data_IF_950817235971
#
_entry.id   IF_950817235971
#
_cell.length_a   1.000
_cell.length_b   1.000
_cell.length_c   1.000
_cell.angle_alpha   90.00
_cell.angle_beta   90.00
_cell.angle_gamma   90.00
#
_symmetry.space_group_name_H-M   'P 1'
#
loop_
_entity.id
_entity.type
_entity.pdbx_description
1 polymer ?
#
# COMPACT_ATOMS: atom_id res chain seq x y z
N UNK A 1 22.01 37.91 27.12
CA UNK A 1 21.60 37.88 26.30
C UNK A 1 22.26 37.03 24.94
N UNK A 2 21.39 37.00 24.23
CA UNK A 2 22.41 35.58 23.42
C UNK A 2 22.46 34.33 23.77
N UNK A 3 21.35 33.15 23.67
CA UNK A 3 20.25 32.85 23.12
C UNK A 3 20.79 31.80 21.63
N UNK A 4 21.13 30.83 22.74
CA UNK A 4 20.58 29.17 21.69
C UNK A 4 19.47 28.77 21.32
N UNK A 5 19.73 29.02 19.91
CA UNK A 5 18.45 28.56 19.25
C UNK A 5 18.14 27.22 19.31
N UNK A 6 16.77 26.79 19.31
CA UNK A 6 16.77 25.24 19.89
C UNK A 6 17.57 24.67 18.37
N UNK A 7 17.81 23.39 18.45
CA UNK A 7 18.15 21.90 17.66
C UNK A 7 16.49 21.44 17.00
N UNK A 8 16.49 22.24 15.63
CA UNK A 8 15.89 21.52 15.10
C UNK A 8 15.81 20.57 14.77
N UNK A 9 15.57 19.41 15.15
CA UNK A 9 15.12 18.06 14.80
C UNK A 9 14.82 17.85 13.38
N UNK A 10 15.55 17.59 12.50
CA UNK A 10 15.44 17.52 11.28
C UNK A 10 14.11 16.11 10.88
N UNK A 11 13.04 16.70 10.73
CA UNK A 11 11.90 15.95 10.36
C UNK A 11 12.39 15.49 8.49
N UNK A 12 13.07 14.53 8.36
CA UNK A 12 13.12 13.17 7.54
C UNK A 12 11.80 13.30 6.71
N UNK A 13 11.96 14.06 5.24
CA UNK A 13 10.95 14.06 4.18
C UNK A 13 11.39 12.42 3.11
N UNK A 14 10.55 12.03 2.89
CA UNK A 14 11.12 10.51 1.73
C UNK A 14 9.87 10.56 0.68
N UNK A 15 10.31 9.70 -0.31
CA UNK A 15 9.77 10.16 -1.48
C UNK A 15 10.43 8.63 -2.34
N UNK A 16 9.43 8.07 -3.38
CA UNK A 16 9.58 6.67 -4.27
C UNK A 16 9.04 6.97 -5.82
N UNK A 17 9.83 7.03 -7.07
CA UNK A 17 9.43 7.31 -8.38
C UNK A 17 10.52 6.22 -8.78
N UNK A 18 10.01 5.82 -10.20
CA UNK A 18 11.08 4.98 -11.17
C UNK A 18 11.04 5.37 -12.73
N UNK A 19 11.41 7.39 -12.73
CA UNK A 19 11.50 7.89 -13.88
C UNK A 19 12.95 8.75 -14.16
N UNK A 20 13.62 8.55 -15.30
CA UNK A 20 15.15 9.25 -14.83
C UNK A 20 16.07 8.51 -14.10
N UNK A 21 17.29 7.97 -14.34
CA UNK A 21 18.75 8.00 -13.46
C UNK A 21 18.64 7.35 -11.98
N UNK A 22 17.75 7.07 -12.16
CA UNK A 22 17.42 5.90 -10.49
C UNK A 22 17.31 6.68 -9.39
N UNK A 23 16.47 8.18 -9.41
CA UNK A 23 15.88 8.65 -8.41
C UNK A 23 14.88 8.68 -7.97
N UNK A 24 14.25 9.19 -6.80
CA UNK A 24 12.93 8.42 -6.17
C UNK A 24 12.06 9.55 -5.93
N UNK A 25 11.05 9.65 -6.14
CA UNK A 25 10.06 10.66 -6.13
C UNK A 25 8.17 9.94 -5.50
N UNK A 26 7.70 10.04 -4.44
CA UNK A 26 6.40 9.71 -3.96
C UNK A 26 5.60 10.79 -3.59
N UNK A 27 4.51 11.25 -4.58
CA UNK A 27 2.93 12.18 -3.84
C UNK A 27 2.28 11.49 -4.07
N UNK A 28 0.83 12.20 -3.58
CA UNK A 28 -0.60 11.50 -3.41
C UNK A 28 -1.43 10.94 -4.73
N UNK A 29 -1.53 9.94 -4.67
CA UNK A 29 -2.17 8.88 -6.09
C UNK A 29 -2.77 9.90 -6.79
N UNK A 30 -3.85 10.90 -6.49
CA UNK A 30 -4.33 11.92 -7.23
C UNK A 30 -4.02 12.86 -8.17
N UNK A 31 -3.06 12.33 -9.48
CA UNK A 31 -2.14 13.51 -10.17
C UNK A 31 -3.34 14.41 -10.51
N UNK A 32 -4.49 14.78 -10.58
CA UNK A 32 -5.65 15.92 -10.40
C UNK A 32 -5.75 15.77 -12.15
N UNK A 33 -5.34 15.21 -12.68
CA UNK A 33 -5.11 15.61 -14.11
C UNK A 33 -5.55 14.74 -15.60
N UNK A 34 -5.18 13.58 -15.27
CA UNK A 34 -6.07 12.34 -15.82
C UNK A 34 -7.37 12.79 -15.96
N UNK A 35 -7.90 12.15 -17.13
CA UNK A 35 -9.08 11.66 -16.94
C UNK A 35 -10.39 11.41 -15.62
N UNK A 36 -9.83 10.40 -15.10
CA UNK A 36 -10.12 9.76 -13.93
C UNK A 36 -9.74 10.65 -12.58
N UNK A 37 -9.27 11.38 -12.72
CA UNK A 37 -9.13 12.27 -11.58
C UNK A 37 -10.32 13.87 -12.39
N UNK A 38 -10.21 13.78 -13.15
CA UNK A 38 -11.27 14.83 -13.84
C UNK A 38 -12.63 14.42 -13.35
N UNK A 39 -13.23 13.00 -13.92
CA UNK A 39 -14.32 12.63 -13.65
C UNK A 39 -14.57 12.25 -11.74
N UNK A 40 -13.83 12.63 -10.73
CA UNK A 40 -13.69 12.58 -9.44
C UNK A 40 -13.22 11.00 -8.71
N UNK A 41 -12.87 10.27 -9.73
CA UNK A 41 -12.75 8.96 -9.40
C UNK A 41 -11.47 8.67 -8.89
N UNK A 42 -11.14 9.29 -8.19
CA UNK A 42 -9.30 9.19 -7.90
C UNK A 42 -8.48 8.48 -7.93
N UNK A 43 -9.48 7.35 -7.17
CA UNK A 43 -9.63 6.02 -6.17
C UNK A 43 -8.81 5.08 -7.37
N UNK A 44 -9.04 5.18 -8.37
CA UNK A 44 -8.76 4.56 -9.89
C UNK A 44 -7.41 5.28 -10.99
N UNK A 45 -7.18 6.25 -10.24
CA UNK A 45 -5.57 6.81 -10.94
C UNK A 45 -4.37 5.77 -10.50
N UNK A 46 -3.84 5.80 -11.64
CA UNK A 46 -2.78 4.93 -12.16
C UNK A 46 -1.50 6.12 -11.77
N UNK A 47 -1.94 7.03 -12.20
CA UNK A 47 -0.98 8.09 -12.63
C UNK A 47 -0.50 8.91 -10.88
N UNK A 48 1.20 9.05 -10.87
CA UNK A 48 1.32 9.66 -9.30
C UNK A 48 0.86 11.16 -9.58
N UNK A 49 1.15 11.74 -8.64
CA UNK A 49 1.75 13.36 -8.80
C UNK A 49 3.25 12.98 -8.12
N UNK A 50 3.67 14.15 -8.97
CA UNK A 50 5.11 14.16 -8.61
C UNK A 50 5.85 15.63 -8.13
N UNK A 51 6.48 15.78 -6.84
CA UNK A 51 6.91 16.58 -5.89
C UNK A 51 8.10 16.21 -5.15
N UNK A 52 8.98 16.38 -4.75
CA UNK A 52 9.96 15.79 -3.32
C UNK A 52 11.45 15.34 -3.98
N UNK A 53 12.33 15.12 -2.99
CA UNK A 53 13.69 14.84 -2.89
C UNK A 53 14.33 13.39 -2.49
N UNK A 54 15.01 12.80 -3.50
CA UNK A 54 15.66 11.24 -3.27
C UNK A 54 15.72 10.90 -1.95
N UNK A 55 15.90 9.71 -1.62
CA UNK A 55 15.95 9.47 -0.23
C UNK A 55 16.81 7.42 -0.87
N UNK A 56 16.51 6.91 -1.94
CA UNK A 56 17.48 5.59 -2.21
C UNK A 56 18.57 5.74 -2.69
N UNK A 57 19.57 4.69 -2.52
CA UNK A 57 20.75 4.12 -3.74
C UNK A 57 19.90 4.14 -4.68
N UNK A 58 20.96 4.63 -6.03
CA UNK A 58 20.52 4.27 -7.66
C UNK A 58 20.34 2.83 -7.29
N UNK A 59 18.79 2.46 -7.47
CA UNK A 59 18.44 0.98 -7.88
C UNK A 59 17.68 0.98 -9.17
N UNK A 60 17.67 -0.48 -9.79
CA UNK A 60 16.88 -0.38 -10.98
C UNK A 60 16.02 -0.05 -10.61
N UNK A 61 15.11 0.35 -11.95
CA UNK A 61 13.92 0.89 -12.11
C UNK A 61 12.90 0.19 -11.74
N UNK A 62 12.64 -1.41 -12.13
CA UNK A 62 12.14 -2.32 -12.01
C UNK A 62 12.09 -2.35 -10.43
N UNK A 63 13.36 -2.06 -9.42
CA UNK A 63 13.45 -2.29 -8.51
C UNK A 63 12.38 -1.33 -7.27
N UNK A 64 12.88 -0.12 -8.20
CA UNK A 64 11.91 1.23 -7.65
C UNK A 64 10.95 1.28 -7.79
N UNK A 65 10.22 0.42 -8.96
CA UNK A 65 8.91 0.40 -8.70
C UNK A 65 8.12 -0.65 -8.14
N UNK A 66 8.94 -2.06 -7.35
CA UNK A 66 8.18 -2.41 -5.94
C UNK A 66 8.20 -2.03 -4.99
N UNK A 67 9.43 -1.00 -4.69
CA UNK A 67 9.43 -0.01 -3.42
C UNK A 67 8.30 1.00 -3.74
N UNK A 68 8.04 1.51 -4.46
CA UNK A 68 6.72 2.17 -4.72
C UNK A 68 5.77 1.66 -4.27
N UNK A 69 5.33 0.20 -4.90
CA UNK A 69 4.23 -0.50 -4.97
C UNK A 69 4.28 -0.50 -3.21
N UNK A 70 5.31 -0.79 -2.50
CA UNK A 70 5.27 -1.44 -0.86
C UNK A 70 4.79 0.06 -0.48
N UNK A 71 5.31 1.00 -0.25
CA UNK A 71 5.02 2.36 0.44
C UNK A 71 3.62 2.40 -0.02
N UNK A 72 3.34 2.38 -0.92
CA UNK A 72 1.71 2.75 -1.67
C UNK A 72 0.62 1.81 -0.88
N UNK A 73 1.06 0.56 -0.68
CA UNK A 73 0.53 -0.49 -0.18
C UNK A 73 0.22 -0.45 1.28
N UNK A 74 1.14 0.15 1.82
CA UNK A 74 1.74 0.71 3.50
C UNK A 74 0.72 1.76 3.82
N UNK A 75 0.31 2.33 2.92
CA UNK A 75 -0.15 3.91 3.10
C UNK A 75 -1.49 3.63 2.65
N UNK A 76 -2.21 2.45 1.71
CA UNK A 76 -3.63 2.28 1.98
C UNK A 76 -4.16 1.39 3.22
N UNK A 77 -3.21 0.95 3.71
CA UNK A 77 -3.35 0.07 4.68
C UNK A 77 -3.58 0.92 6.12
N UNK A 78 -2.58 1.94 6.18
CA UNK A 78 -2.63 2.83 7.12
C UNK A 78 -4.07 3.99 6.91
N UNK A 79 -4.61 3.75 6.51
CA UNK A 79 -6.16 4.45 6.40
C UNK A 79 -6.89 3.46 6.85
N UNK A 80 -6.72 1.79 6.87
CA UNK A 80 -8.24 1.13 7.61
C UNK A 80 -8.12 0.89 8.70
N UNK A 81 -8.86 0.71 9.23
CA UNK A 81 -9.23 0.10 10.71
C UNK A 81 -8.59 -0.65 10.79
N UNK A 82 -7.68 -1.02 12.61
CA UNK A 82 -7.03 -1.99 12.67
C UNK A 82 -7.81 -3.17 13.00
N UNK A 83 -6.89 -4.31 12.15
CA UNK A 83 -7.88 -5.38 12.32
C UNK A 83 -6.56 -6.67 12.92
N UNK A 84 -7.64 -7.54 13.18
CA UNK A 84 -6.78 -8.79 14.19
C UNK A 84 -5.63 -9.55 12.69
N UNK A 85 -6.26 -9.78 12.02
CA UNK A 85 -6.02 -10.41 10.37
C UNK A 85 -6.16 -9.35 9.17
N UNK A 86 -5.34 -9.01 8.53
CA UNK A 86 -5.24 -8.52 7.36
C UNK A 86 -4.25 -9.67 6.47
N UNK A 87 -5.26 -9.22 5.20
CA UNK A 87 -4.77 -9.97 3.83
C UNK A 87 -4.12 -9.18 2.92
N UNK A 88 -2.84 -10.02 2.26
CA UNK A 88 -2.27 -8.74 1.70
C UNK A 88 -1.77 -9.81 0.09
N UNK A 89 -2.28 -9.04 -0.52
CA UNK A 89 -2.46 -9.80 -1.96
C UNK A 89 -0.87 -9.37 -2.67
N UNK A 90 0.14 -10.44 -2.44
CA UNK A 90 1.54 -9.74 -3.08
C UNK A 90 2.29 -11.24 -2.36
N UNK A 91 3.95 -10.87 -3.12
CA UNK A 91 4.78 -12.35 -3.09
C UNK A 91 5.27 -11.91 -1.88
N UNK A 92 5.12 -13.43 -1.05
CA UNK A 92 6.39 -13.55 0.38
C UNK A 92 7.08 -12.86 0.05
N UNK A 93 7.38 -12.10 1.34
CA UNK A 93 8.84 -11.49 0.98
C UNK A 93 9.04 -9.99 0.05
N UNK A 94 8.21 -10.06 -0.51
CA UNK A 94 8.20 -9.28 -1.60
C UNK A 94 7.70 -7.56 -0.51
N UNK A 95 8.62 -6.51 -1.21
CA UNK A 95 8.47 -5.25 -0.30
C UNK A 95 7.12 -4.46 0.72
N UNK A 96 6.14 -4.84 -0.61
CA UNK A 96 4.54 -5.00 -0.12
C UNK A 96 4.42 -5.70 1.05
N UNK A 97 4.82 -7.08 1.19
CA UNK A 97 4.70 -7.69 2.29
C UNK A 97 5.51 -7.41 3.54
N UNK A 98 6.84 -7.02 3.23
CA UNK A 98 7.49 -6.50 4.34
C UNK A 98 7.26 -5.57 4.85
N UNK A 99 6.59 -4.44 3.84
CA UNK A 99 6.27 -2.91 4.92
C UNK A 99 5.01 -3.41 5.35
N UNK A 100 4.10 -4.28 5.29
CA UNK A 100 3.17 -4.09 5.36
C UNK A 100 2.97 -5.35 6.85
N UNK A 101 3.84 -6.11 6.74
CA UNK A 101 4.35 -6.75 8.22
C UNK A 101 5.07 -5.99 9.18
N UNK A 102 6.01 -4.78 8.49
CA UNK A 102 6.61 -3.98 9.42
C UNK A 102 5.42 -2.63 10.12
N UNK A 103 4.36 -2.73 9.32
CA UNK A 103 3.75 -0.95 10.03
C UNK A 103 2.39 -1.24 10.20
N UNK A 104 1.68 -2.51 10.56
CA UNK A 104 0.31 -2.96 10.88
C UNK A 104 0.63 -3.90 12.29
N UNK A 105 -0.18 -3.01 13.11
CA UNK A 105 -0.61 -3.65 14.97
C UNK A 105 -1.49 -5.43 14.49
N UNK A 106 -1.19 -6.45 13.75
CA UNK A 106 -1.58 -7.35 13.72
C UNK A 106 -1.31 -8.26 12.99
N UNK A 107 -1.97 -9.38 12.42
CA UNK A 107 -1.27 -10.82 11.98
C UNK A 107 -1.42 -10.35 10.15
N UNK A 108 0.00 -9.91 9.48
CA UNK A 108 -0.23 -10.16 7.92
C UNK A 108 0.01 -11.75 7.25
N UNK A 109 -1.09 -11.46 6.78
CA UNK A 109 -0.97 -13.30 5.31
C UNK A 109 -0.47 -12.59 3.78
N UNK A 110 0.72 -12.74 3.62
CA UNK A 110 0.96 -12.13 2.51
C UNK A 110 0.60 -13.38 1.47
N UNK A 111 0.03 -13.16 0.18
CA UNK A 111 -0.20 -14.27 -0.84
C UNK A 111 0.08 -13.87 -1.65
N UNK A 112 0.51 -14.80 -3.08
CA UNK A 112 0.46 -14.35 -4.64
C UNK A 112 -0.69 -13.97 -4.89
N UNK A 113 -2.10 -14.93 -4.72
CA UNK A 113 -3.59 -15.24 -5.10
C UNK A 113 -4.40 -15.02 -3.75
N UNK A 114 -5.55 -14.73 -3.56
CA UNK A 114 -6.80 -14.81 -2.99
C UNK A 114 -7.33 -16.02 -3.47
N UNK A 115 -6.41 -17.08 -4.19
CA UNK A 115 -7.28 -18.64 -4.73
C UNK A 115 -6.04 -19.56 -3.42
N UNK A 116 -5.09 -18.56 -2.92
CA UNK A 116 -4.03 -19.72 -2.21
C UNK A 116 -4.73 -20.33 -1.27
N UNK A 117 -4.94 -21.86 -1.24
CA UNK A 117 -5.78 -22.80 -0.12
C UNK A 117 -4.67 -22.32 1.28
N UNK A 118 -3.41 -22.34 1.65
CA UNK A 118 -3.09 -22.48 2.73
C UNK A 118 -3.55 -20.97 3.29
N UNK A 119 -3.01 -19.99 2.35
CA UNK A 119 -3.99 -18.69 3.22
C UNK A 119 -5.43 -18.60 3.78
N UNK A 120 -5.89 -19.06 2.83
CA UNK A 120 -7.63 -19.36 3.07
C UNK A 120 -7.67 -20.53 4.29
N UNK A 121 -7.53 -21.68 4.48
CA UNK A 121 -6.99 -22.08 5.77
C UNK A 121 -6.76 -21.39 7.14
N UNK A 122 -5.72 -20.41 7.17
CA UNK A 122 -4.96 -19.76 8.28
C UNK A 122 -6.08 -18.29 8.57
N UNK A 123 -6.47 -17.85 7.18
CA UNK A 123 -8.10 -16.89 7.41
C UNK A 123 -8.80 -17.56 8.41
N UNK A 124 -9.49 -18.94 7.49
CA UNK A 124 -10.40 -19.63 8.43
C UNK A 124 -10.32 -20.06 10.08
N UNK A 125 -9.06 -20.10 10.32
CA UNK A 125 -8.78 -20.75 11.65
C UNK A 125 -8.57 -19.36 12.40
N UNK A 126 -8.72 -17.96 11.81
CA UNK A 126 -8.38 -16.80 12.81
C UNK A 126 -9.53 -15.82 13.19
N UNK A 127 -10.30 -15.84 11.63
CA UNK A 127 -11.45 -15.12 11.31
C UNK A 127 -12.81 -15.60 11.63
N UNK A 128 -13.86 -15.87 12.11
CA UNK A 128 -14.99 -16.69 12.13
C UNK A 128 -15.71 -16.61 11.08
N UNK A 129 -15.52 -15.78 10.10
CA UNK A 129 -16.47 -15.37 8.93
C UNK A 129 -15.77 -16.24 7.57
N UNK A 130 -14.57 -16.49 7.79
CA UNK A 130 -13.55 -17.26 6.92
C UNK A 130 -12.87 -16.40 5.63
N UNK A 131 -12.73 -14.93 6.30
CA UNK A 131 -12.64 -13.85 5.38
C UNK A 131 -12.22 -12.79 6.01
N UNK A 132 -10.81 -12.12 5.31
CA UNK A 132 -10.59 -11.34 6.43
C UNK A 132 -11.48 -9.91 6.45
N UNK A 133 -10.81 -9.19 7.45
CA UNK A 133 -11.19 -7.59 7.79
C UNK A 133 -10.72 -6.76 7.03
N UNK A 134 -9.71 -6.92 6.78
CA UNK A 134 -8.99 -5.97 5.24
C UNK A 134 -8.30 -6.98 4.86
N UNK A 135 -8.73 -6.04 3.28
CA UNK A 135 -7.37 -7.02 2.23
C UNK A 135 -7.27 -6.20 1.29
N UNK A 136 -5.55 -5.89 1.54
CA UNK A 136 -4.74 -5.09 0.22
C UNK A 136 -5.07 -5.86 -0.87
N UNK A 137 -5.44 -5.07 -2.00
CA UNK A 137 -5.98 -5.32 -3.32
C UNK A 137 -4.30 -5.00 -4.52
N UNK A 138 -3.76 -6.11 -4.63
CA UNK A 138 -3.19 -5.41 -6.21
C UNK A 138 -4.78 -5.44 -7.20
N UNK A 139 -3.96 -5.98 -8.58
CA UNK A 139 -4.59 -5.02 -9.72
C UNK A 139 -5.86 -5.88 -9.78
N UNK A 140 -6.38 -6.78 -8.73
CA UNK A 140 -7.83 -7.43 -9.39
C UNK A 140 -8.39 -6.88 -7.61
N UNK A 141 -8.89 -5.72 -7.60
CA UNK A 141 -9.83 -5.64 -6.60
C UNK A 141 -11.50 -5.94 -6.32
N UNK A 142 -11.63 -6.69 -7.68
CA UNK A 142 -13.25 -7.48 -7.21
C UNK A 142 -13.16 -8.93 -7.01
N UNK A 143 -11.38 -9.49 -6.93
CA UNK A 143 -11.78 -10.58 -6.11
C UNK A 143 -11.00 -10.34 -5.05
N UNK A 144 -10.37 -8.92 -4.64
CA UNK A 144 -10.76 -8.73 -3.17
C UNK A 144 -11.57 -7.97 -2.53
N UNK A 145 -12.57 -7.27 -2.82
CA UNK A 145 -14.15 -7.44 -2.43
C UNK A 145 -15.06 -8.82 -2.23
N UNK A 146 -14.52 -9.79 -2.74
CA UNK A 146 -15.40 -11.26 -2.91
C UNK A 146 -14.01 -12.07 -1.48
N UNK A 147 -12.89 -11.70 -1.21
CA UNK A 147 -12.25 -12.56 -0.11
C UNK A 147 -12.55 -11.21 0.90
N UNK A 148 -12.74 -10.32 0.67
CA UNK A 148 -13.28 -9.38 2.57
C UNK A 148 -14.38 -9.79 3.25
N UNK A 149 -14.40 -9.91 4.32
CA UNK A 149 -15.66 -10.22 5.21
C UNK A 149 -16.80 -8.90 4.82
N UNK A 150 -18.02 -8.74 5.33
CA UNK A 150 -19.21 -7.89 4.83
C UNK A 150 -18.53 -6.76 5.90
N UNK A 151 -19.11 -5.73 5.82
CA UNK A 151 -18.72 -4.32 6.53
C UNK A 151 -17.12 -4.14 6.47
N UNK A 152 -16.55 -4.91 5.52
CA UNK A 152 -14.61 -4.91 5.46
C UNK A 152 -14.26 -4.13 4.51
N UNK A 153 -13.22 -3.58 4.80
CA UNK A 153 -12.29 -2.87 3.73
C UNK A 153 -10.94 -3.25 2.72
N UNK A 154 -11.01 -2.91 1.84
CA UNK A 154 -10.15 -3.16 0.88
C UNK A 154 -9.48 -2.06 0.58
N UNK A 155 -8.10 -2.20 0.63
CA UNK A 155 -6.84 -1.20 0.15
C UNK A 155 -6.98 -1.46 -1.42
N UNK A 156 -7.23 -0.44 -1.99
CA UNK A 156 -6.78 -0.62 -3.44
C UNK A 156 -5.33 0.03 -3.83
N UNK A 157 -4.22 -0.71 -4.07
CA UNK A 157 -3.14 -0.10 -4.35
C UNK A 157 -2.48 0.31 -5.81
N UNK A 158 -3.17 -0.53 -6.62
CA UNK A 158 -3.32 -0.38 -8.06
C UNK A 158 -4.57 -1.17 -8.79
N UNK A 159 -5.03 -0.74 -9.59
CA UNK A 159 -6.58 -1.52 -10.17
C UNK A 159 -6.56 -1.13 -11.46
N UNK A 160 -6.56 -1.90 -12.54
CA UNK A 160 -7.05 -2.53 -13.59
C UNK A 160 -8.27 -1.66 -14.01
N UNK A 161 -8.49 -0.78 -14.73
CA UNK A 161 -10.28 -0.33 -15.31
C UNK A 161 -10.80 -1.98 -14.88
N UNK A 162 -10.57 -2.71 -15.68
CA UNK A 162 -11.34 -4.10 -15.59
C UNK A 162 -11.92 -4.44 -14.64
N UNK A 163 -11.25 -4.59 -13.23
CA UNK A 163 -11.36 -5.38 -12.05
C UNK A 163 -12.50 -4.73 -11.08
N UNK A 164 -12.46 -3.63 -11.62
CA UNK A 164 -13.84 -2.38 -10.69
C UNK A 164 -14.78 -3.29 -9.98
N UNK A 165 -15.19 -3.33 -9.00
CA UNK A 165 -16.59 -4.30 -8.57
C UNK A 165 -17.55 -3.11 -8.96
N UNK A 166 -18.97 -3.77 -8.71
CA UNK A 166 -20.06 -2.74 -9.04
C UNK A 166 -20.14 -2.05 -7.79
N UNK A 167 -20.97 -1.28 -8.39
CA UNK A 167 -22.05 -0.02 -6.70
C UNK A 167 -23.01 -1.13 -6.14
N UNK A 168 -23.32 -1.97 -6.88
CA UNK A 168 -23.89 -3.17 -6.43
C UNK A 168 -23.20 -4.25 -5.19
N UNK A 169 -22.16 -4.46 -6.18
CA UNK A 169 -21.60 -5.78 -5.07
C UNK A 169 -20.86 -5.09 -3.70
N UNK A 170 -20.41 -3.61 -4.68
CA UNK A 170 -19.79 -3.09 -3.13
C UNK A 170 -21.12 -2.68 -1.81
N UNK A 171 -22.32 -2.02 -2.41
CA UNK A 171 -23.25 -2.16 -1.30
C UNK A 171 -24.13 -3.13 -0.53
N UNK A 172 -24.55 -4.08 -1.82
CA UNK A 172 -24.77 -5.77 -0.75
C UNK A 172 -23.60 -6.60 -0.06
N UNK A 173 -22.59 -5.88 0.22
CA UNK A 173 -21.36 -6.57 0.83
C UNK A 173 -20.65 -5.22 1.66
N UNK A 174 -21.39 -4.53 2.06
CA UNK A 174 -21.13 -3.22 2.55
C UNK A 174 -19.14 -2.98 3.09
N UNK A 175 -19.14 -3.14 1.71
CA UNK A 175 -16.97 -3.49 1.54
C UNK A 175 -17.30 -1.49 1.34
N UNK A 176 -16.30 -1.31 2.14
CA UNK A 176 -15.47 0.55 2.23
C UNK A 176 -14.21 0.04 1.15
N UNK A 177 -14.31 1.05 -0.31
CA UNK A 177 -12.91 0.94 -0.71
C UNK A 177 -12.28 1.69 -0.39
N UNK A 178 -10.53 2.10 0.18
CA UNK A 178 -9.56 2.58 0.61
C UNK A 178 -8.68 2.97 -0.55
N UNK A 179 -8.16 4.18 -0.26
CA UNK A 179 -7.21 4.33 -1.12
C UNK A 179 -6.03 5.23 -0.25
N UNK A 180 -4.63 5.01 -0.32
CA UNK A 180 -4.00 5.91 0.57
C UNK A 180 -3.89 7.87 -0.24
N UNK A 181 -4.87 8.41 0.38
CA UNK A 181 -4.13 9.92 0.30
C UNK A 181 -2.98 10.53 0.36
N UNK A 182 -2.04 9.90 1.47
CA UNK A 182 -0.63 10.62 1.64
C UNK A 182 0.48 9.47 2.40
N UNK A 183 1.31 9.54 1.69
CA UNK A 183 2.21 8.75 1.79
C UNK A 183 3.33 8.83 3.16
N UNK A 184 3.16 10.41 3.20
CA UNK A 184 3.72 10.92 4.57
C UNK A 184 3.96 10.47 5.74
N UNK A 185 2.88 10.15 6.09
CA UNK A 185 2.27 9.16 7.73
C UNK A 185 2.95 7.51 7.27
N UNK A 186 3.39 7.02 6.22
CA UNK A 186 3.99 5.70 5.94
C UNK A 186 5.53 6.35 6.32
N UNK A 187 6.19 7.12 5.50
CA UNK A 187 7.54 7.33 5.65
C UNK A 187 8.22 7.86 6.89
N UNK A 188 7.42 8.50 7.48
CA UNK A 188 7.81 8.88 9.09
C UNK A 188 7.83 8.35 9.75
N UNK A 189 6.96 6.71 9.85
CA UNK A 189 7.42 5.81 10.85
C UNK A 189 7.96 4.52 10.10
N UNK A 190 8.59 4.45 8.77
CA UNK A 190 9.59 3.76 8.30
C UNK A 190 10.81 4.08 9.01
N UNK A 191 11.42 3.10 10.02
CA UNK A 191 12.83 2.80 10.48
C UNK A 191 13.88 2.90 9.05
N UNK A 192 14.89 3.42 9.36
CA UNK A 192 16.33 2.59 8.92
C UNK A 192 16.41 1.18 8.33
N UNK A 193 16.25 0.54 9.34
CA UNK A 193 16.41 -1.00 9.26
C UNK A 193 15.10 -1.60 8.43
N UNK A 194 13.49 -0.96 8.71
CA UNK A 194 12.68 -1.58 7.88
C UNK A 194 12.39 -0.87 6.35
N UNK A 195 12.94 -0.03 5.80
CA UNK A 195 13.59 0.58 4.61
C UNK A 195 14.74 -0.35 4.20
N UNK A 196 16.15 -0.44 4.99
CA UNK A 196 16.52 -1.46 4.22
C UNK A 196 16.17 -3.10 4.19
N UNK A 197 15.68 -3.55 4.96
CA UNK A 197 15.00 -4.68 4.38
C UNK A 197 13.94 -4.43 3.14
N UNK A 198 13.41 -3.93 2.78
CA UNK A 198 12.25 -3.64 2.32
C UNK A 198 13.15 -3.30 0.67
N UNK A 199 14.16 -2.77 0.83
CA UNK A 199 15.80 -2.49 -0.41
C UNK A 199 16.12 -3.98 -0.74
N UNK A 200 16.90 -4.70 0.04
CA UNK A 200 16.77 -6.25 0.57
C UNK A 200 16.13 -6.95 -0.30
N UNK A 201 14.54 -6.95 0.04
CA UNK A 201 13.20 -8.09 -0.67
C UNK A 201 13.65 -7.42 -2.02
N UNK A 202 14.15 -6.64 -2.43
CA UNK A 202 14.34 -6.52 -4.12
C UNK A 202 15.63 -6.62 -4.85
N UNK A 203 16.26 -6.60 -4.16
CA UNK A 203 17.95 -6.89 -4.75
C UNK A 203 17.86 -8.30 -4.88
N UNK A 204 17.66 -9.46 -3.81
CA UNK A 204 17.71 -10.91 -4.16
C UNK A 204 16.18 -11.55 -4.89
N UNK A 205 15.63 -11.20 -5.55
CA UNK A 205 14.57 -11.01 -6.29
C UNK A 205 14.89 -11.23 -8.11
#
# INVERSE_FOLDING_TARGET
>A
MKGGGPMLMGTSTFVVDAAVEGATVLVDRSCGRCGTCRAGAGLWCSVPAAEGRSVSPRVPVAAAAALRAGVLAAAALLEAPRARTTLVVAEPGSPTAVLAGRMLDGLVLAAPSLTDEAVRAQVAEREPSGRAAVVMAGADVRSAVRAVRRGGHVCVVHASPDSRPSVTELVQREVTLLAPRQVTPVLDRLSEPDWAAAVAAVTAA
#
